data_IF_981209616008
#
_entry.id   IF_981209616008
#
_cell.length_a   1.000
_cell.length_b   1.000
_cell.length_c   1.000
_cell.angle_alpha   90.00
_cell.angle_beta   90.00
_cell.angle_gamma   90.00
#
_symmetry.space_group_name_H-M   'P 1'
#
loop_
_entity.id
_entity.type
_entity.pdbx_description
1 polymer ?
#
# COMPACT_ATOMS: atom_id res chain seq x y z
N UNK A 1 -40.85 2.22 3.94
CA UNK A 1 -39.68 1.03 3.82
C UNK A 1 -38.98 0.58 2.65
N UNK A 2 -40.09 0.52 1.54
CA UNK A 2 -39.62 -0.18 -0.02
C UNK A 2 -38.31 0.08 0.01
N UNK A 3 -37.97 1.75 -0.06
CA UNK A 3 -36.70 2.17 -0.38
C UNK A 3 -35.44 1.69 0.55
N UNK A 4 -35.63 1.88 1.98
CA UNK A 4 -34.94 1.21 2.75
C UNK A 4 -34.29 -0.10 2.30
N UNK A 5 -35.33 -1.11 2.30
CA UNK A 5 -35.17 -2.14 1.54
C UNK A 5 -33.58 -2.49 0.47
N UNK A 6 -34.17 -1.54 -0.96
CA UNK A 6 -34.13 -1.87 -2.26
C UNK A 6 -32.35 -0.79 -1.59
N UNK A 7 -32.40 0.02 -0.71
CA UNK A 7 -30.94 0.55 -0.03
C UNK A 7 -29.94 -0.76 0.38
N UNK A 8 -30.54 -1.11 0.96
CA UNK A 8 -29.87 -2.30 2.03
C UNK A 8 -29.64 -3.83 0.92
N UNK A 9 -30.47 -3.70 -0.28
CA UNK A 9 -30.21 -4.54 -1.35
C UNK A 9 -28.76 -4.48 -2.00
N UNK A 10 -28.66 -2.85 -2.05
CA UNK A 10 -28.10 -2.00 -2.92
C UNK A 10 -26.47 -2.27 -2.50
N UNK A 11 -26.60 -2.01 -0.77
CA UNK A 11 -25.30 -1.97 -0.31
C UNK A 11 -24.80 -3.30 0.19
N UNK A 12 -25.53 -4.09 -0.23
CA UNK A 12 -25.09 -5.81 -0.16
C UNK A 12 -24.49 -6.28 -0.81
N UNK A 13 -25.00 -5.86 -1.87
CA UNK A 13 -23.78 -5.79 -3.30
C UNK A 13 -22.19 -6.50 -3.21
N UNK A 14 -22.26 -7.52 -2.57
CA UNK A 14 -20.22 -7.83 -2.49
C UNK A 14 -19.27 -7.13 -2.68
N UNK A 15 -19.20 -6.42 -3.97
CA UNK A 15 -18.90 -5.17 -4.80
C UNK A 15 -18.48 -3.84 -4.43
N UNK A 16 -19.90 -3.70 -3.78
CA UNK A 16 -20.10 -2.30 -2.77
C UNK A 16 -19.52 -2.02 -1.30
N UNK A 17 -19.53 -3.47 -0.37
CA UNK A 17 -19.07 -3.32 1.01
C UNK A 17 -17.57 -3.14 0.87
N UNK A 18 -16.93 -5.13 -0.23
CA UNK A 18 -15.47 -4.22 -0.90
C UNK A 18 -14.77 -2.97 -1.25
N UNK A 19 -15.25 -2.73 -1.83
CA UNK A 19 -14.93 -1.13 -1.96
C UNK A 19 -14.76 -0.17 -0.88
N UNK A 20 -15.81 -0.02 -0.13
CA UNK A 20 -16.18 1.09 0.99
C UNK A 20 -15.09 0.50 2.03
N UNK A 21 -14.65 -1.16 2.12
CA UNK A 21 -13.50 -1.56 3.15
C UNK A 21 -12.39 -1.29 2.41
N UNK A 22 -12.49 -0.90 1.38
CA UNK A 22 -10.80 -1.18 0.73
C UNK A 22 -10.54 0.50 0.58
N UNK A 23 -11.31 1.39 0.27
CA UNK A 23 -11.28 2.98 0.45
C UNK A 23 -10.71 2.97 1.83
N UNK A 24 -11.57 2.70 2.93
CA UNK A 24 -11.18 3.04 4.10
C UNK A 24 -9.56 2.63 4.69
N UNK A 25 -9.24 1.62 4.23
CA UNK A 25 -8.08 0.74 4.25
C UNK A 25 -7.08 1.78 3.70
N UNK A 26 -7.53 2.31 2.84
CA UNK A 26 -6.14 2.91 1.76
C UNK A 26 -5.91 4.24 2.32
N UNK A 27 -7.25 4.82 3.12
CA UNK A 27 -7.00 6.24 3.20
C UNK A 27 -6.17 5.52 4.64
N UNK A 28 -6.90 5.21 5.87
CA UNK A 28 -6.32 4.92 7.09
C UNK A 28 -4.57 4.13 7.16
N UNK A 29 -3.94 3.89 5.97
CA UNK A 29 -2.68 3.49 5.43
C UNK A 29 -2.09 4.69 4.78
N UNK A 30 -2.44 5.29 4.52
CA UNK A 30 -2.32 6.85 3.52
C UNK A 30 -1.66 7.41 4.55
N UNK A 31 -3.04 7.56 5.71
CA UNK A 31 -2.49 8.69 6.88
C UNK A 31 -1.70 7.91 7.77
N UNK A 32 -1.06 6.90 7.62
CA UNK A 32 0.01 6.34 8.91
C UNK A 32 1.72 6.69 7.91
N UNK A 33 1.44 6.18 6.73
CA UNK A 33 2.61 6.61 6.01
C UNK A 33 2.69 8.30 5.64
N UNK A 34 1.84 8.78 5.98
CA UNK A 34 2.01 10.64 5.75
C UNK A 34 2.53 10.46 7.20
N UNK A 35 2.72 10.19 8.33
CA UNK A 35 2.78 10.33 9.79
C UNK A 35 4.54 10.19 9.96
N UNK A 36 4.45 8.46 9.53
CA UNK A 36 5.59 8.49 9.03
C UNK A 36 6.51 9.14 8.47
N UNK A 37 6.31 9.25 7.60
CA UNK A 37 7.02 10.86 6.57
C UNK A 37 7.48 11.86 7.25
N UNK A 38 6.46 12.59 7.73
CA UNK A 38 6.30 13.94 8.49
C UNK A 38 6.87 13.84 9.74
N UNK A 39 6.23 12.84 10.50
CA UNK A 39 6.68 12.83 11.79
C UNK A 39 8.40 12.48 12.22
N UNK A 40 8.33 11.88 11.41
CA UNK A 40 9.84 10.71 11.96
C UNK A 40 11.28 10.84 10.67
N UNK A 41 10.63 10.60 9.47
CA UNK A 41 11.71 10.65 8.47
C UNK A 41 12.03 12.19 8.13
N UNK A 42 11.37 12.86 7.76
CA UNK A 42 11.74 14.31 7.92
C UNK A 42 12.32 15.31 8.66
N UNK A 43 12.25 14.79 9.91
CA UNK A 43 13.01 15.72 10.92
C UNK A 43 14.63 15.07 11.05
N UNK A 44 14.53 13.60 11.22
CA UNK A 44 15.32 12.54 11.06
C UNK A 44 16.44 12.28 10.23
N UNK A 45 15.97 12.34 9.04
CA UNK A 45 16.92 12.85 7.56
C UNK A 45 16.69 13.77 7.03
N UNK A 46 15.62 14.53 6.27
CA UNK A 46 15.62 15.37 5.30
C UNK A 46 15.96 16.64 5.85
N UNK A 47 15.69 17.34 7.37
CA UNK A 47 15.85 18.19 7.81
C UNK A 47 17.35 18.72 8.34
N UNK A 48 18.25 17.59 8.41
CA UNK A 48 19.72 17.52 8.75
C UNK A 48 20.32 17.53 7.36
N UNK A 49 19.69 16.56 6.10
CA UNK A 49 20.52 16.76 4.68
C UNK A 49 19.96 18.25 4.10
N UNK A 50 18.72 19.21 4.24
CA UNK A 50 18.58 20.22 3.65
C UNK A 50 19.61 21.40 4.80
N UNK A 51 19.79 21.09 5.77
CA UNK A 51 20.81 22.31 6.61
C UNK A 51 22.30 21.62 5.82
N UNK A 52 22.45 20.55 5.56
CA UNK A 52 23.51 20.63 5.00
C UNK A 52 24.05 20.85 3.82
N UNK A 53 23.31 21.11 3.11
CA UNK A 53 23.28 21.39 1.52
C UNK A 53 22.37 22.93 1.79
N UNK A 54 22.54 23.62 3.04
CA UNK A 54 22.06 25.25 2.96
C UNK A 54 20.81 25.46 2.22
N UNK A 55 19.75 24.70 2.12
CA UNK A 55 18.76 24.40 1.83
C UNK A 55 17.12 24.56 2.57
N UNK A 56 17.78 24.68 3.88
CA UNK A 56 16.66 24.91 4.48
C UNK A 56 15.07 25.66 4.57
N UNK A 57 15.20 26.82 3.54
CA UNK A 57 14.42 27.97 3.31
C UNK A 57 13.96 28.11 1.79
N UNK A 58 14.13 26.84 1.38
CA UNK A 58 13.56 26.66 -0.07
C UNK A 58 11.83 26.91 -0.13
N UNK A 59 11.55 26.48 0.82
CA UNK A 59 10.15 27.81 0.80
C UNK A 59 9.54 28.80 0.67
N UNK A 60 10.68 29.66 0.66
CA UNK A 60 10.58 31.15 0.85
C UNK A 60 11.15 31.19 -0.46
N UNK A 61 12.05 30.79 -1.30
CA UNK A 61 12.25 31.32 -2.62
C UNK A 61 10.84 31.69 -3.19
N UNK A 62 11.25 33.30 -3.48
CA UNK A 62 10.38 33.61 -4.57
C UNK A 62 11.45 34.44 -5.90
N UNK A 63 10.43 34.82 -7.08
CA UNK A 63 11.05 35.83 -8.09
C UNK A 63 9.66 36.16 -8.45
N UNK A 64 10.44 37.82 -8.50
CA UNK A 64 9.40 38.95 -9.04
C UNK A 64 7.46 38.81 -8.38
N UNK A 65 7.74 38.65 -7.05
CA UNK A 65 6.19 38.15 -6.41
C UNK A 65 5.80 36.54 -6.36
N UNK A 66 6.83 35.64 -7.37
CA UNK A 66 5.89 34.39 -7.73
C UNK A 66 6.53 34.07 -6.50
N UNK A 67 6.16 33.20 -5.17
CA UNK A 67 6.40 32.04 -4.44
C UNK A 67 6.57 30.90 -5.15
N UNK A 68 7.29 30.35 -5.87
CA UNK A 68 7.75 29.00 -6.09
C UNK A 68 8.39 28.07 -5.23
N UNK A 69 9.08 28.60 -4.18
CA UNK A 69 9.76 27.75 -3.55
C UNK A 69 8.95 27.02 -2.67
N UNK A 70 7.23 27.08 -2.39
CA UNK A 70 6.47 26.39 -1.33
C UNK A 70 5.97 25.18 -2.57
N UNK A 71 5.95 25.56 -3.96
CA UNK A 71 5.70 24.34 -4.92
C UNK A 71 6.73 23.20 -4.55
N UNK A 72 8.36 23.86 -4.66
CA UNK A 72 9.21 23.14 -5.04
C UNK A 72 9.64 22.04 -3.54
N UNK A 73 9.04 23.17 -2.32
CA UNK A 73 9.00 21.78 -1.19
C UNK A 73 7.92 21.07 -1.28
N UNK A 74 7.10 21.10 -1.86
CA UNK A 74 5.79 19.88 -2.16
C UNK A 74 6.69 19.31 -2.92
N UNK A 75 7.08 19.26 -4.29
CA UNK A 75 8.03 18.33 -4.81
C UNK A 75 8.82 17.44 -4.05
N UNK A 76 9.20 18.22 -3.12
CA UNK A 76 10.79 17.59 -2.40
C UNK A 76 10.18 16.55 -1.39
N UNK A 77 8.95 16.71 -0.95
CA UNK A 77 7.81 16.14 -0.35
C UNK A 77 7.42 14.88 -0.17
N UNK A 78 6.53 15.19 -1.88
CA UNK A 78 6.32 13.93 -2.59
C UNK A 78 7.54 13.03 -3.05
N UNK A 79 8.52 13.49 -3.85
CA UNK A 79 9.70 12.39 -4.05
C UNK A 79 9.87 11.94 -2.55
N UNK A 80 10.02 12.59 -1.49
CA UNK A 80 10.05 11.59 -0.47
C UNK A 80 9.71 10.54 0.31
N UNK A 81 8.24 11.12 0.15
CA UNK A 81 7.17 10.30 0.74
C UNK A 81 6.91 8.84 -0.33
N UNK A 82 7.05 9.05 -1.96
CA UNK A 82 7.30 8.25 -2.56
C UNK A 82 8.35 7.14 -2.25
N UNK A 83 9.67 7.63 -2.33
CA UNK A 83 11.03 6.90 -2.08
C UNK A 83 10.54 5.75 -0.80
N UNK A 84 10.11 6.69 0.56
CA UNK A 84 10.12 5.63 1.82
C UNK A 84 8.92 5.02 1.91
N UNK A 85 7.92 5.21 0.94
CA UNK A 85 7.10 4.04 0.45
C UNK A 85 7.07 2.77 -0.19
N UNK A 86 7.91 3.16 -1.84
CA UNK A 86 8.80 1.83 -2.16
C UNK A 86 9.83 1.28 -1.20
N UNK A 87 10.62 2.30 -0.07
CA UNK A 87 11.32 0.83 0.65
C UNK A 87 10.76 0.36 1.51
N UNK A 88 9.31 0.51 1.99
CA UNK A 88 8.54 -0.03 2.59
C UNK A 88 7.44 -1.42 2.19
N UNK A 89 7.62 -0.65 1.22
CA UNK A 89 6.69 -2.23 0.33
C UNK A 89 7.94 -3.43 -0.05
N UNK A 90 8.86 -2.63 -0.20
CA UNK A 90 9.83 -3.43 -0.61
C UNK A 90 10.38 -4.70 0.29
N UNK A 91 10.30 -3.58 2.02
CA UNK A 91 10.51 -4.52 2.95
C UNK A 91 9.45 -5.72 3.35
N UNK A 92 8.14 -5.31 3.00
CA UNK A 92 6.97 -6.48 3.04
C UNK A 92 7.24 -7.59 2.42
N UNK A 93 7.43 -6.86 1.17
CA UNK A 93 7.30 -8.29 -0.15
C UNK A 93 8.99 -9.64 0.40
N UNK A 94 9.86 -8.37 0.81
CA UNK A 94 10.90 -9.02 1.26
C UNK A 94 10.94 -9.67 2.32
N UNK A 95 9.85 -9.80 3.62
CA UNK A 95 9.48 -10.43 4.72
C UNK A 95 8.46 -11.45 4.69
N UNK A 96 7.84 -11.03 3.76
CA UNK A 96 6.73 -12.21 2.84
C UNK A 96 7.48 -13.47 2.01
N UNK A 97 8.27 -13.01 0.97
CA UNK A 97 9.56 -13.93 0.76
C UNK A 97 9.88 -14.80 1.71
N UNK A 98 10.45 -14.20 2.65
CA UNK A 98 10.99 -15.02 3.94
C UNK A 98 10.32 -15.84 4.26
N UNK A 99 9.18 -15.54 4.74
CA UNK A 99 7.81 -16.96 5.41
C UNK A 99 7.74 -17.73 4.55
N UNK A 100 7.17 -17.70 3.16
CA UNK A 100 6.74 -18.12 2.32
C UNK A 100 7.93 -19.96 1.84
N UNK A 101 9.02 -18.70 2.23
CA UNK A 101 10.39 -19.98 2.08
C UNK A 101 10.56 -21.19 3.59
N UNK A 102 9.87 -20.20 4.14
CA UNK A 102 9.99 -21.37 5.69
C UNK A 102 8.60 -22.01 5.81
N UNK A 103 7.70 -22.07 5.30
CA UNK A 103 6.28 -22.86 5.14
C UNK A 103 6.46 -23.88 4.32
N UNK A 104 7.61 -24.13 3.49
CA UNK A 104 8.10 -24.90 2.80
C UNK A 104 8.85 -25.96 3.37
N UNK A 105 9.54 -25.53 4.72
CA UNK A 105 9.84 -26.63 5.61
C UNK A 105 9.11 -27.70 6.00
N UNK A 106 8.01 -26.80 6.35
CA UNK A 106 7.16 -27.55 7.39
C UNK A 106 5.92 -27.97 7.26
N UNK A 107 5.63 -28.39 6.26
CA UNK A 107 3.84 -28.65 5.71
C UNK A 107 4.04 -30.36 5.49
N UNK A 108 3.56 -31.08 6.05
CA UNK A 108 2.79 -32.38 5.82
C UNK A 108 2.31 -32.32 5.08
N UNK A 109 1.74 -33.19 4.25
CA UNK A 109 1.69 -33.03 2.44
C UNK A 109 0.27 -32.44 2.24
N UNK A 110 0.51 -30.99 1.73
CA UNK A 110 -0.29 -30.46 1.21
C UNK A 110 -1.65 -30.78 0.43
N UNK A 111 -2.73 -30.79 1.03
CA UNK A 111 -4.08 -30.86 0.50
C UNK A 111 -3.94 -30.86 -1.04
N UNK A 112 -4.22 -31.82 -1.86
CA UNK A 112 -4.13 -31.83 -3.26
C UNK A 112 -5.01 -31.06 -4.01
N UNK A 113 -4.58 -29.88 -4.71
CA UNK A 113 -4.92 -28.35 -5.38
C UNK A 113 -6.22 -28.63 -6.08
N UNK A 114 -7.13 -27.54 -6.32
CA UNK A 114 -8.27 -28.18 -6.70
C UNK A 114 -7.75 -28.15 -8.09
N UNK A 115 -7.01 -28.01 -8.99
CA UNK A 115 -6.20 -28.58 -10.50
C UNK A 115 -5.60 -29.89 -10.16
N UNK A 116 -5.28 -30.27 -9.24
CA UNK A 116 -5.11 -31.65 -9.04
C UNK A 116 -5.94 -32.58 -9.01
N UNK A 117 -7.24 -32.46 -8.25
CA UNK A 117 -8.22 -33.22 -7.84
C UNK A 117 -8.94 -32.74 -9.56
N UNK A 118 -9.21 -31.95 -10.15
CA UNK A 118 -9.81 -32.06 -11.52
C UNK A 118 -9.17 -32.68 -12.45
N UNK A 119 -7.87 -33.11 -12.32
CA UNK A 119 -7.13 -34.08 -13.37
C UNK A 119 -7.00 -35.46 -12.73
N UNK A 120 -7.46 -35.55 -11.73
CA UNK A 120 -7.77 -36.87 -10.67
C UNK A 120 -9.24 -37.66 -11.87
N UNK A 121 -9.73 -36.61 -11.52
CA UNK A 121 -11.44 -36.39 -11.95
C UNK A 121 -11.49 -36.63 -13.20
N UNK A 122 -10.44 -36.42 -13.97
CA UNK A 122 -10.70 -36.23 -15.79
C UNK A 122 -9.76 -37.48 -16.07
N UNK A 123 -8.87 -38.25 -15.08
CA UNK A 123 -8.33 -39.27 -15.22
C UNK A 123 -9.60 -40.60 -14.67
N UNK A 124 -10.27 -40.84 -13.97
CA UNK A 124 -11.12 -41.45 -13.52
C UNK A 124 -11.97 -41.54 -14.43
N UNK A 125 -12.71 -40.28 -15.32
CA UNK A 125 -13.48 -40.70 -16.35
C UNK A 125 -13.51 -40.82 -17.58
N UNK A 126 -12.27 -40.97 -18.04
CA UNK A 126 -11.26 -41.51 -19.21
C UNK A 126 -11.31 -43.08 -18.73
N UNK A 127 -11.25 -43.68 -17.57
CA UNK A 127 -11.03 -45.36 -17.19
C UNK A 127 -12.48 -45.76 -17.04
N UNK A 128 -13.57 -45.32 -17.58
CA UNK A 128 -14.92 -45.65 -17.01
C UNK A 128 -15.27 -45.90 -18.93
#
# INVERSE_FOLDING_TARGET
MKVLKNLKEFLLRGNVVDLAVGVIIASAFGAIVTSLVNDIITPLILNPALKAANVERIAELSWNGVGYGSFLSAVINFLVVGTVLFFVIKGIEKAQNLRKKEEVVEEAPAAPTELEVLQEIKALLEKK
#
